data_IF_922212007568
#
_entry.id   IF_922212007568
#
_cell.length_a   1.000
_cell.length_b   1.000
_cell.length_c   1.000
_cell.angle_alpha   90.00
_cell.angle_beta   90.00
_cell.angle_gamma   90.00
#
_symmetry.space_group_name_H-M   'P 1'
#
loop_
_entity.id
_entity.type
_entity.pdbx_description
1 polymer ?
#
# COMPACT_ATOMS: atom_id res chain seq x y z
N UNK A 1 4.04 21.51 0.89
CA UNK A 1 4.94 21.25 1.48
C UNK A 1 6.24 20.28 1.02
N UNK A 2 7.16 20.25 2.17
CA UNK A 2 8.59 19.84 1.24
C UNK A 2 8.72 18.34 1.99
N UNK A 3 9.86 17.66 1.28
CA UNK A 3 10.00 16.32 1.82
C UNK A 3 10.34 15.77 3.11
N UNK A 4 11.42 16.69 3.66
CA UNK A 4 11.25 16.50 4.80
C UNK A 4 10.04 16.67 5.95
N UNK A 5 9.47 17.37 5.19
CA UNK A 5 8.17 17.80 6.80
C UNK A 5 7.27 16.41 6.03
N UNK A 6 7.40 16.15 4.97
CA UNK A 6 6.13 14.75 4.82
C UNK A 6 6.91 13.91 5.55
N UNK A 7 8.45 13.06 5.30
CA UNK A 7 8.80 12.07 6.10
C UNK A 7 8.87 12.50 7.14
N UNK A 8 8.70 13.44 8.04
CA UNK A 8 8.01 13.76 9.34
C UNK A 8 6.76 13.47 9.55
N UNK A 9 5.92 13.75 9.11
CA UNK A 9 4.17 13.21 9.28
C UNK A 9 4.23 11.57 9.08
N UNK A 10 5.12 10.78 8.10
CA UNK A 10 4.92 9.78 7.88
C UNK A 10 5.54 8.65 9.12
N UNK A 11 6.19 9.45 9.84
CA UNK A 11 6.51 8.82 11.74
C UNK A 11 5.71 8.60 12.32
N UNK A 12 4.56 9.42 12.15
CA UNK A 12 3.34 9.17 12.64
C UNK A 12 2.82 7.42 12.43
N UNK A 13 2.61 7.29 10.79
CA UNK A 13 2.25 5.83 10.41
C UNK A 13 3.78 4.77 10.96
N UNK A 14 4.96 4.70 11.00
CA UNK A 14 5.78 4.24 11.36
C UNK A 14 6.00 3.81 12.88
N UNK A 15 4.77 4.72 13.59
CA UNK A 15 4.68 3.98 15.02
C UNK A 15 3.93 4.39 15.42
N UNK A 16 3.10 3.94 14.73
CA UNK A 16 1.12 3.53 14.70
C UNK A 16 1.25 2.19 15.58
N UNK A 17 0.00 1.47 16.17
CA UNK A 17 0.04 1.15 17.35
C UNK A 17 -0.82 -0.30 15.88
N UNK A 18 -0.50 -1.48 15.75
CA UNK A 18 -1.08 -2.73 15.42
C UNK A 18 -1.92 -3.63 15.81
N UNK A 19 -3.49 -3.35 15.21
CA UNK A 19 -4.29 -4.09 15.77
C UNK A 19 -4.18 -5.73 15.55
N UNK A 20 -4.04 -6.64 16.26
CA UNK A 20 -3.92 -7.74 16.13
C UNK A 20 -5.19 -8.83 16.42
N UNK A 21 -5.93 -9.38 15.83
CA UNK A 21 -7.15 -10.28 15.66
C UNK A 21 -6.36 -11.53 16.63
N UNK A 22 -7.35 -12.40 17.44
CA UNK A 22 -6.70 -13.59 18.15
C UNK A 22 -7.93 -14.52 17.12
N UNK A 23 -8.62 -14.43 16.10
CA UNK A 23 -9.88 -15.57 15.57
C UNK A 23 -9.62 -14.91 13.89
N UNK A 24 -10.33 -16.14 13.01
CA UNK A 24 -10.71 -15.37 11.42
C UNK A 24 -12.01 -14.58 11.70
N UNK A 25 -12.19 -14.45 12.76
CA UNK A 25 -13.82 -12.87 12.72
C UNK A 25 -13.03 -12.04 12.59
N UNK A 26 -11.39 -11.70 12.63
CA UNK A 26 -11.43 -10.43 13.47
C UNK A 26 -10.79 -9.60 11.51
N UNK A 27 -11.21 -10.59 10.77
CA UNK A 27 -10.15 -10.19 9.39
C UNK A 27 -10.83 -8.38 9.23
N UNK A 28 -12.54 -8.18 9.65
CA UNK A 28 -12.67 -7.22 8.93
C UNK A 28 -11.86 -5.92 9.93
N UNK A 29 -11.93 -6.32 10.98
CA UNK A 29 -11.32 -5.41 12.23
C UNK A 29 -9.92 -4.65 12.26
N UNK A 30 -8.77 -6.03 11.48
CA UNK A 30 -7.76 -5.56 11.28
C UNK A 30 -7.81 -5.04 9.70
N UNK A 31 -8.29 -5.17 8.39
CA UNK A 31 -8.60 -4.44 7.51
C UNK A 31 -9.05 -3.47 7.28
N UNK A 32 -9.87 -3.00 8.27
CA UNK A 32 -9.75 -1.37 8.76
C UNK A 32 -9.39 -0.45 9.73
N UNK A 33 -8.69 -1.00 10.79
CA UNK A 33 -7.86 -0.33 11.90
C UNK A 33 -6.30 -0.49 11.06
N UNK A 34 -5.82 -1.65 10.13
CA UNK A 34 -4.49 -1.79 9.82
C UNK A 34 -4.30 -0.64 8.74
N UNK A 35 -5.15 -0.11 8.34
CA UNK A 35 -5.15 0.61 6.94
C UNK A 35 -4.73 1.36 7.06
N UNK A 36 -3.73 1.50 6.32
CA UNK A 36 -2.65 3.07 6.05
C UNK A 36 -2.42 3.45 4.48
N UNK A 37 -2.69 4.59 4.01
CA UNK A 37 -2.82 5.31 2.66
C UNK A 37 -1.49 6.83 2.78
N UNK A 38 -0.70 6.10 1.48
CA UNK A 38 0.03 7.59 1.49
C UNK A 38 -0.29 8.58 0.02
N UNK A 39 -0.71 9.69 0.08
CA UNK A 39 -0.68 10.50 -1.26
C UNK A 39 0.28 11.47 -1.34
N UNK A 40 1.18 11.84 -2.46
CA UNK A 40 1.44 12.63 -2.66
C UNK A 40 1.16 13.42 -4.23
N UNK A 41 1.09 15.26 -3.75
CA UNK A 41 1.15 16.26 -5.14
C UNK A 41 2.25 15.56 -6.08
N UNK A 42 1.83 15.98 -7.36
CA UNK A 42 3.27 15.79 -8.32
C UNK A 42 4.55 16.49 -7.94
N UNK A 43 4.20 17.97 -7.65
CA UNK A 43 5.37 18.88 -6.91
C UNK A 43 6.09 17.72 -5.86
N UNK A 44 4.95 17.37 -4.78
CA UNK A 44 6.28 16.46 -4.05
C UNK A 44 6.73 14.98 -4.52
N UNK A 45 6.02 14.36 -5.23
CA UNK A 45 6.38 13.01 -6.27
C UNK A 45 7.82 13.11 -6.48
N UNK A 46 7.80 14.21 -7.60
CA UNK A 46 9.08 14.63 -8.11
C UNK A 46 10.29 14.81 -7.25
N UNK A 47 10.18 14.85 -5.64
CA UNK A 47 11.13 15.48 -4.82
C UNK A 47 12.09 13.70 -4.29
N UNK A 48 10.86 12.65 -4.53
CA UNK A 48 10.84 11.06 -3.95
C UNK A 48 11.73 10.44 -4.89
N UNK A 49 12.87 9.69 -4.33
CA UNK A 49 13.16 8.37 -5.19
C UNK A 49 12.69 7.02 -4.68
N UNK A 50 12.43 6.09 -5.62
CA UNK A 50 11.93 4.49 -5.44
C UNK A 50 12.46 4.42 -3.73
N UNK A 51 14.11 4.14 -3.33
CA UNK A 51 15.17 4.53 -2.34
C UNK A 51 14.39 4.80 -1.23
N UNK A 52 13.46 6.07 -1.15
CA UNK A 52 12.84 6.89 0.01
C UNK A 52 11.60 6.15 0.73
N UNK A 53 11.10 5.69 -0.84
CA UNK A 53 10.05 5.01 -0.27
C UNK A 53 10.20 3.24 0.34
N UNK A 54 11.12 2.55 -0.24
CA UNK A 54 11.99 1.58 0.18
C UNK A 54 12.20 1.18 2.08
N UNK A 55 13.21 2.44 2.10
CA UNK A 55 13.57 3.06 3.19
C UNK A 55 12.04 3.04 4.42
N UNK A 56 11.31 3.74 3.75
CA UNK A 56 10.05 3.50 4.33
C UNK A 56 9.26 2.62 5.02
N UNK A 57 9.37 1.93 3.73
CA UNK A 57 7.95 0.40 3.79
C UNK A 57 9.28 -0.26 5.16
N UNK A 58 10.42 -0.49 4.81
CA UNK A 58 11.38 -1.25 6.13
C UNK A 58 11.32 -0.47 7.10
N UNK A 59 11.19 0.80 7.47
CA UNK A 59 10.70 1.24 8.85
C UNK A 59 9.74 0.79 9.32
N UNK A 60 8.37 0.84 8.74
CA UNK A 60 7.13 0.11 9.04
C UNK A 60 7.49 -1.05 9.03
N UNK A 61 8.26 -2.21 8.79
CA UNK A 61 7.84 -3.57 8.90
C UNK A 61 8.54 -3.42 9.96
N UNK A 62 9.93 -3.25 9.82
CA UNK A 62 10.46 -3.44 11.74
C UNK A 62 9.95 -3.49 12.78
N UNK A 63 9.46 -2.03 12.42
CA UNK A 63 8.18 -1.78 13.67
C UNK A 63 7.05 -2.50 13.66
N UNK A 64 7.10 -2.89 12.84
CA UNK A 64 5.56 -4.10 12.79
C UNK A 64 5.82 -5.24 13.53
N UNK A 65 7.38 -5.71 13.04
CA UNK A 65 8.11 -6.64 13.55
C UNK A 65 7.97 -7.10 14.69
N UNK A 66 8.63 -5.94 15.44
CA UNK A 66 9.31 -5.46 17.03
C UNK A 66 7.35 -5.99 17.40
N UNK A 67 6.62 -5.01 17.21
CA UNK A 67 5.12 -5.19 17.64
C UNK A 67 4.47 -6.64 17.31
N UNK A 68 4.67 -7.24 16.68
CA UNK A 68 3.90 -8.82 16.44
C UNK A 68 4.83 -10.07 17.77
N UNK A 69 5.93 -9.46 17.29
CA UNK A 69 7.05 -10.56 18.30
C UNK A 69 6.50 -10.29 19.88
N UNK A 70 6.18 -9.29 20.37
CA UNK A 70 6.07 -8.47 21.49
C UNK A 70 4.57 -9.12 22.18
N UNK A 71 3.41 -9.26 21.11
CA UNK A 71 2.11 -9.05 21.10
C UNK A 71 1.24 -10.24 20.64
N UNK A 72 2.08 -11.08 19.54
CA UNK A 72 0.68 -11.78 19.01
C UNK A 72 1.78 -13.74 18.86
N UNK A 73 0.96 -14.58 18.93
CA UNK A 73 1.51 -15.78 18.88
C UNK A 73 1.77 -16.51 17.46
N UNK A 74 1.01 -15.48 16.47
CA UNK A 74 0.94 -16.07 15.45
C UNK A 74 1.49 -14.84 14.18
N UNK A 75 1.99 -15.45 12.77
CA UNK A 75 2.49 -13.93 12.09
C UNK A 75 1.35 -13.37 11.13
N UNK A 76 1.94 -12.36 10.89
CA UNK A 76 1.26 -11.40 9.97
C UNK A 76 1.52 -11.16 8.32
N UNK A 77 0.46 -10.97 7.24
CA UNK A 77 0.82 -10.48 6.17
C UNK A 77 0.67 -9.49 5.83
N UNK A 78 1.72 -8.90 5.67
CA UNK A 78 2.44 -7.04 5.42
C UNK A 78 1.68 -7.55 3.65
N UNK A 79 1.24 -6.45 3.37
CA UNK A 79 1.31 -6.24 1.86
C UNK A 79 0.73 -4.45 1.34
N UNK A 80 1.24 -4.27 0.47
CA UNK A 80 1.42 -2.97 -0.11
C UNK A 80 0.94 -3.07 -1.77
N UNK A 81 -0.13 -2.27 -2.36
CA UNK A 81 -0.42 -1.66 -3.85
C UNK A 81 -0.74 -0.54 -3.99
N UNK A 82 -0.46 -0.39 -5.01
CA UNK A 82 -0.56 0.73 -5.71
C UNK A 82 -2.77 1.26 -6.37
N UNK A 83 -3.05 1.97 -5.52
CA UNK A 83 -4.65 2.72 -5.96
C UNK A 83 -3.98 3.42 -7.39
N UNK A 84 -4.37 3.32 -8.60
CA UNK A 84 -4.10 4.32 -9.44
C UNK A 84 -5.60 5.19 -9.55
N UNK A 85 -6.36 4.71 -9.32
CA UNK A 85 -7.79 5.84 -9.56
C UNK A 85 -7.78 6.81 -8.37
N UNK A 86 -7.13 6.84 -7.35
CA UNK A 86 -7.14 7.35 -6.13
C UNK A 86 -5.88 8.06 -5.78
N UNK A 87 -4.75 7.78 -6.81
CA UNK A 87 -3.23 8.63 -6.56
C UNK A 87 -2.84 7.98 -5.72
N UNK A 88 -2.68 6.81 -4.55
CA UNK A 88 -2.85 6.40 -2.97
C UNK A 88 -2.13 4.98 -3.44
N UNK A 89 -0.64 4.70 -2.84
CA UNK A 89 -0.06 4.12 -1.87
C UNK A 89 -0.56 3.27 -0.88
N UNK A 90 -1.67 2.28 -0.94
CA UNK A 90 -1.98 1.80 0.35
C UNK A 90 -1.18 0.68 0.86
N UNK A 91 -1.14 0.14 2.03
CA UNK A 91 -0.40 -0.96 2.74
C UNK A 91 -1.58 -1.77 4.08
N UNK A 92 -1.22 -3.04 4.39
CA UNK A 92 -2.43 -3.16 5.19
C UNK A 92 -1.56 -4.67 6.06
N UNK A 93 -1.95 -4.82 6.89
CA UNK A 93 -1.31 -5.82 7.77
C UNK A 93 -2.50 -7.19 8.20
N UNK A 94 -3.03 -8.24 7.70
CA UNK A 94 -3.56 -9.36 8.22
C UNK A 94 -3.12 -10.23 8.76
N UNK A 95 -3.55 -11.38 9.88
CA UNK A 95 -3.20 -12.49 10.71
C UNK A 95 -2.86 -13.65 9.43
N UNK A 96 -1.97 -13.94 9.73
CA UNK A 96 -1.63 -15.20 8.43
C UNK A 96 -2.83 -16.80 8.40
N UNK A 97 -3.51 -16.43 9.66
CA UNK A 97 -4.98 -17.32 9.82
C UNK A 97 -5.84 -17.15 8.73
N UNK A 98 -5.28 -16.11 8.06
CA UNK A 98 -6.35 -15.71 6.65
C UNK A 98 -5.29 -16.35 5.74
N UNK A 99 -5.71 -17.04 4.99
CA UNK A 99 -5.49 -17.98 3.79
C UNK A 99 -4.91 -17.33 2.52
N UNK A 100 -6.07 -15.72 2.36
CA UNK A 100 -5.99 -14.74 1.28
C UNK A 100 -6.04 -13.57 1.52
N UNK A 101 -5.49 -12.80 0.52
CA UNK A 101 -6.05 -11.68 0.80
C UNK A 101 -7.01 -11.00 0.49
N UNK A 102 -7.32 -9.75 0.80
CA UNK A 102 -8.76 -9.26 0.80
C UNK A 102 -8.98 -8.69 -0.42
N UNK A 103 -8.73 -9.07 -1.46
CA UNK A 103 -9.02 -8.35 -2.69
C UNK A 103 -10.02 -8.64 -3.32
N UNK A 104 -11.27 -8.16 -3.79
CA UNK A 104 -11.97 -8.23 -4.63
C UNK A 104 -11.84 -8.75 -6.10
N UNK A 105 -10.52 -8.08 -6.58
CA UNK A 105 -10.12 -8.43 -8.26
C UNK A 105 -8.80 -9.41 -8.34
N UNK A 106 -8.47 -9.40 -9.83
CA UNK A 106 -7.58 -10.23 -10.02
C UNK A 106 -6.32 -9.40 -9.45
N UNK A 107 -5.47 -10.33 -9.24
CA UNK A 107 -4.41 -9.69 -8.59
C UNK A 107 -3.20 -10.47 -8.47
N UNK A 108 -1.72 -10.31 -8.61
CA UNK A 108 -0.67 -10.56 -8.69
C UNK A 108 0.11 -10.15 -7.69
N UNK A 109 0.38 -11.31 -6.92
CA UNK A 109 1.51 -11.44 -5.84
C UNK A 109 2.92 -10.76 -6.75
N UNK A 110 3.56 -10.20 -5.97
CA UNK A 110 5.16 -9.96 -5.92
C UNK A 110 6.28 -9.74 -5.09
N UNK A 111 7.41 -10.53 -5.24
CA UNK A 111 8.22 -10.40 -4.40
C UNK A 111 9.41 -9.32 -4.22
N UNK A 112 9.10 -8.41 -5.20
CA UNK A 112 9.87 -7.18 -4.65
C UNK A 112 8.76 -6.03 -5.02
N UNK A 113 8.59 -4.95 -3.95
CA UNK A 113 8.02 -3.39 -4.24
C UNK A 113 8.04 -2.85 -4.91
N UNK A 114 9.34 -2.50 -5.97
CA UNK A 114 9.83 -1.24 -6.56
C UNK A 114 8.96 -1.22 -7.53
N UNK A 115 8.46 -2.11 -8.34
CA UNK A 115 7.69 -1.92 -9.69
C UNK A 115 6.49 -1.54 -8.57
N UNK A 116 5.70 -1.40 -7.98
CA UNK A 116 4.67 -0.81 -7.24
C UNK A 116 4.97 0.76 -7.09
N UNK A 117 6.27 1.05 -6.60
CA UNK A 117 6.58 2.09 -6.09
C UNK A 117 7.02 3.49 -7.24
N UNK A 118 7.75 2.13 -7.93
CA UNK A 118 7.92 3.23 -9.83
C UNK A 118 6.46 3.42 -10.09
N UNK A 119 5.55 2.38 -10.34
CA UNK A 119 4.49 2.72 -11.05
C UNK A 119 3.99 3.85 -10.15
N UNK A 120 3.86 4.05 -8.97
CA UNK A 120 3.20 5.32 -7.89
C UNK A 120 3.78 6.54 -8.54
N UNK A 121 5.37 6.36 -8.56
CA UNK A 121 6.17 8.01 -8.74
C UNK A 121 5.91 8.18 -9.79
N UNK A 122 5.80 7.52 -11.00
CA UNK A 122 5.64 7.84 -12.35
C UNK A 122 4.49 8.40 -13.11
N UNK A 123 3.46 7.89 -12.26
CA UNK A 123 1.62 8.16 -12.16
C UNK A 123 1.16 9.74 -12.37
N UNK A 124 1.19 10.27 -13.55
CA UNK A 124 0.89 11.78 -14.15
C UNK A 124 -0.23 12.37 -13.09
N UNK A 125 -0.98 11.90 -12.66
CA UNK A 125 -2.16 12.24 -11.95
C UNK A 125 -2.72 12.76 -10.45
N UNK A 126 -1.23 12.74 -9.99
CA UNK A 126 -1.56 12.53 -8.28
C UNK A 126 -1.96 14.11 -8.31
N UNK A 127 -2.33 14.68 -8.76
CA UNK A 127 -3.00 16.51 -8.32
C UNK A 127 -4.30 15.70 -8.90
N UNK A 128 -4.93 14.81 -9.40
CA UNK A 128 -5.82 14.11 -10.14
C UNK A 128 -5.84 14.45 -12.10
N UNK A 129 -7.27 14.03 -12.41
CA UNK A 129 -7.46 13.47 -13.86
C UNK A 129 -8.07 14.81 -14.38
N UNK A 130 -7.35 15.68 -15.18
CA UNK A 130 -7.54 16.58 -16.04
C UNK A 130 -9.09 16.62 -16.80
N UNK A 131 -9.95 17.50 -16.06
CA UNK A 131 -11.06 17.18 -16.27
C UNK A 131 -11.27 17.93 -17.56
N UNK A 132 -10.58 17.67 -18.66
CA UNK A 132 -10.73 18.11 -20.17
C UNK A 132 -11.99 17.92 -20.82
N UNK A 133 -12.94 18.53 -21.60
CA UNK A 133 -13.78 17.77 -22.21
C UNK A 133 -13.46 17.07 -23.21
N UNK A 134 -12.96 15.73 -23.43
CA UNK A 134 -12.83 15.26 -24.21
C UNK A 134 -14.18 14.89 -25.16
N UNK A 135 -14.06 15.59 -26.64
CA UNK A 135 -14.98 14.99 -27.77
C UNK A 135 -14.88 13.57 -27.35
N UNK A 136 -16.46 13.07 -27.53
CA UNK A 136 -16.71 11.76 -27.48
C UNK A 136 -15.64 10.55 -28.70
N UNK A 137 -14.78 10.56 -28.72
CA UNK A 137 -14.10 9.88 -29.57
C UNK A 137 -14.95 7.80 -28.89
N UNK A 138 -15.53 7.32 -30.08
CA UNK A 138 -15.72 6.20 -29.37
C UNK A 138 -15.03 5.40 -28.91
N UNK A 139 -16.07 5.46 -28.00
CA UNK A 139 -14.81 4.23 -26.55
C UNK A 139 -15.14 3.04 -27.73
N UNK A 140 -14.02 2.23 -28.20
CA UNK A 140 -13.50 1.44 -28.58
C UNK A 140 -13.68 0.13 -27.55
N UNK A 141 -14.72 -0.63 -27.70
CA UNK A 141 -15.22 -1.70 -26.79
C UNK A 141 -14.04 -2.53 -26.93
N UNK A 142 -12.28 -2.62 -27.04
CA UNK A 142 -11.05 -3.24 -26.73
C UNK A 142 -11.90 -4.05 -25.27
N UNK A 143 -11.70 -4.83 -24.83
CA UNK A 143 -11.90 -5.99 -23.82
C UNK A 143 -10.43 -5.39 -23.09
N UNK A 144 -9.88 -4.08 -22.49
CA UNK A 144 -9.17 -4.31 -21.96
C UNK A 144 -8.09 -5.22 -21.06
N UNK A 145 -7.60 -5.71 -21.43
CA UNK A 145 -6.94 -6.68 -20.33
C UNK A 145 -6.50 -5.74 -19.60
N UNK A 146 -7.37 -6.06 -18.26
CA UNK A 146 -7.17 -5.21 -16.99
C UNK A 146 -5.93 -5.82 -16.36
N UNK A 147 -4.83 -5.21 -16.51
CA UNK A 147 -3.57 -5.50 -15.53
C UNK A 147 -4.12 -6.32 -14.65
N UNK A 148 -3.69 -7.55 -13.86
CA UNK A 148 -4.12 -7.91 -12.46
C UNK A 148 -3.42 -7.04 -11.49
N UNK A 149 -4.10 -6.79 -10.26
CA UNK A 149 -3.80 -5.67 -9.45
C UNK A 149 -2.07 -5.91 -8.80
N UNK A 150 -1.05 -5.53 -9.00
CA UNK A 150 0.55 -5.78 -8.74
C UNK A 150 -0.21 -5.82 -6.72
N UNK A 151 0.46 -7.09 -6.20
CA UNK A 151 0.70 -6.56 -5.06
C UNK A 151 1.84 -7.11 -4.28
N UNK A 152 2.60 -6.24 -3.48
CA UNK A 152 3.89 -6.89 -2.79
C UNK A 152 3.17 -7.54 -0.95
N UNK A 153 3.75 -8.31 -1.52
CA UNK A 153 3.18 -9.32 -0.25
C UNK A 153 4.20 -9.99 0.80
N UNK A 154 4.64 -10.12 1.80
CA UNK A 154 5.79 -10.52 3.07
C UNK A 154 5.11 -11.17 3.94
N UNK A 155 5.09 -12.45 4.85
CA UNK A 155 4.74 -12.59 5.82
C UNK A 155 5.96 -11.88 7.28
N UNK A 156 5.63 -11.23 7.94
CA UNK A 156 6.47 -10.86 9.09
C UNK A 156 6.08 -12.38 10.55
N UNK A 157 6.91 -12.47 10.64
CA UNK A 157 7.26 -13.93 11.59
C UNK A 157 7.13 -12.92 13.32
N UNK A 158 6.38 -13.88 13.72
CA UNK A 158 6.47 -13.89 15.34
C UNK A 158 7.83 -13.76 16.39
N UNK A 159 8.72 -14.75 15.46
CA UNK A 159 10.10 -15.11 15.88
C UNK A 159 10.89 -14.26 16.03
#
# INVERSE_FOLDING_TARGET
>A
MNKEAFLKELDEIIQDELFIGNSVDDLDDETSLDNWSISMGQELVSKFTTEDLITFFHQVQNNRKEQIVNTSDHNMIFYVWFDWQSARLHFNLISDLHTKLPFGCNHKVIENIEPILNDFLQFPYHDGFPIGEKEEKEVIENEFDIEPLKVYSIIITND
#
